data_IF_904224494351
#
_entry.id   IF_904224494351
#
_cell.length_a   1.000
_cell.length_b   1.000
_cell.length_c   1.000
_cell.angle_alpha   90.00
_cell.angle_beta   90.00
_cell.angle_gamma   90.00
#
_symmetry.space_group_name_H-M   'P 1'
#
loop_
_entity.id
_entity.type
_entity.pdbx_description
1 polymer ?
#
# COMPACT_ATOMS: atom_id res chain seq x y z
N UNK A 1 -1.17 32.35 -25.79
CA UNK A 1 -1.80 33.07 -24.23
C UNK A 1 -2.16 31.41 -23.51
N UNK A 2 -1.25 30.43 -23.42
CA UNK A 2 -2.25 28.74 -22.77
C UNK A 2 -2.32 29.02 -21.50
N UNK A 3 -4.14 29.29 -21.21
CA UNK A 3 -4.49 29.35 -19.95
C UNK A 3 -5.11 27.51 -20.28
N UNK A 4 -4.56 26.63 -19.95
CA UNK A 4 -5.29 25.93 -19.26
C UNK A 4 -4.37 25.99 -17.71
N UNK A 5 -5.11 26.15 -17.07
CA UNK A 5 -4.47 26.05 -15.74
C UNK A 5 -4.74 24.33 -15.29
N UNK A 6 -2.99 24.49 -15.09
CA UNK A 6 -2.62 23.49 -13.80
C UNK A 6 -3.91 22.99 -13.11
N UNK A 7 -5.19 22.08 -12.54
CA UNK A 7 -5.76 21.40 -12.04
C UNK A 7 -5.34 20.78 -11.45
N UNK A 8 -4.69 21.48 -10.13
CA UNK A 8 -4.09 20.25 -9.16
C UNK A 8 -5.52 19.72 -8.75
N UNK A 9 -5.66 18.59 -8.98
CA UNK A 9 -6.98 17.83 -8.58
C UNK A 9 -6.54 18.44 -6.61
N UNK A 10 -7.89 19.13 -6.55
CA UNK A 10 -7.99 18.83 -4.86
C UNK A 10 -8.42 17.79 -4.14
N UNK A 11 -7.36 16.71 -4.28
CA UNK A 11 -7.32 15.37 -3.71
C UNK A 11 -6.57 15.77 -2.55
N UNK A 12 -7.36 14.84 -1.35
CA UNK A 12 -6.34 14.83 -0.36
C UNK A 12 -4.92 13.98 -0.17
N UNK A 13 -4.07 14.96 -0.26
CA UNK A 13 -3.26 13.94 0.07
C UNK A 13 -2.62 13.05 -0.39
N UNK A 14 -2.49 12.01 -1.17
CA UNK A 14 -1.93 10.46 -1.01
C UNK A 14 -1.47 10.07 0.42
N UNK A 15 -1.79 9.09 0.85
CA UNK A 15 -1.11 8.85 2.14
C UNK A 15 0.02 7.50 1.35
N UNK A 16 0.77 7.01 1.84
CA UNK A 16 1.72 6.06 1.52
C UNK A 16 2.30 5.28 2.48
N UNK A 17 2.21 4.06 2.12
CA UNK A 17 2.93 2.92 3.01
C UNK A 17 3.92 2.00 2.14
N UNK A 18 5.39 1.63 2.65
CA UNK A 18 6.07 0.65 2.07
C UNK A 18 6.37 -0.74 3.19
N UNK A 19 5.72 -1.73 3.00
CA UNK A 19 6.25 -2.65 3.70
C UNK A 19 6.85 -3.55 3.48
N UNK A 20 8.04 -4.00 4.13
CA UNK A 20 9.40 -5.67 3.81
C UNK A 20 9.21 -6.39 4.78
N UNK A 21 9.04 -7.19 4.14
CA UNK A 21 9.27 -8.77 4.98
C UNK A 21 10.57 -9.47 4.31
N UNK A 22 10.85 -10.54 5.82
CA UNK A 22 12.20 -11.19 5.21
C UNK A 22 11.92 -11.99 3.97
N UNK A 23 10.46 -12.75 3.60
CA UNK A 23 10.08 -13.31 2.61
C UNK A 23 8.76 -13.06 2.13
N UNK A 24 8.30 -13.31 1.18
CA UNK A 24 6.94 -13.13 0.35
C UNK A 24 6.64 -13.55 -0.40
N UNK A 25 6.31 -15.25 -0.07
CA UNK A 25 5.75 -16.41 -1.03
C UNK A 25 4.32 -16.95 -1.28
N UNK A 26 3.98 -16.61 -0.02
CA UNK A 26 2.39 -17.38 0.21
C UNK A 26 1.34 -16.86 -0.72
N UNK A 27 1.01 -18.09 -1.42
CA UNK A 27 -0.54 -17.05 -2.28
C UNK A 27 -1.16 -16.97 -1.54
N UNK A 28 -2.03 -17.44 -0.21
CA UNK A 28 -3.04 -17.33 0.47
C UNK A 28 -3.07 -15.48 0.92
N UNK A 29 -0.98 -15.53 1.44
CA UNK A 29 -1.15 -13.92 1.30
C UNK A 29 -1.75 -12.52 0.44
N UNK A 30 -0.96 -12.82 -0.40
CA UNK A 30 -1.23 -12.81 -2.07
C UNK A 30 -2.77 -12.40 -2.33
N UNK A 31 -3.54 -13.21 -2.55
CA UNK A 31 -5.20 -13.52 -2.09
C UNK A 31 -5.46 -12.20 -1.73
N UNK A 32 -5.17 -12.44 -0.52
CA UNK A 32 -5.51 -11.14 0.71
C UNK A 32 -5.53 -10.00 0.10
N UNK A 33 -4.11 -9.53 -0.09
CA UNK A 33 -3.77 -8.26 -0.49
C UNK A 33 -4.37 -7.90 -1.77
N UNK A 34 -4.49 -8.59 -2.93
CA UNK A 34 -5.31 -8.30 -4.06
C UNK A 34 -6.74 -7.93 -3.26
N UNK A 35 -7.61 -8.90 -2.51
CA UNK A 35 -8.63 -8.81 -2.38
C UNK A 35 -8.85 -7.25 -1.51
N UNK A 36 -8.21 -6.76 -0.40
CA UNK A 36 -7.98 -5.52 0.07
C UNK A 36 -7.76 -4.53 -0.48
N UNK A 37 -7.24 -4.39 -1.65
CA UNK A 37 -6.35 -3.54 -2.66
C UNK A 37 -7.72 -2.75 -3.32
N UNK A 38 -8.99 -4.06 -3.42
CA UNK A 38 -10.37 -3.84 -3.91
C UNK A 38 -11.02 -3.08 -3.32
N UNK A 39 -11.34 -3.48 -1.72
CA UNK A 39 -12.13 -3.30 -1.10
C UNK A 39 -12.09 -1.52 -0.13
N UNK A 40 -10.41 -1.42 -0.28
CA UNK A 40 -10.28 -0.34 -0.06
C UNK A 40 -9.98 0.81 -0.73
N UNK A 41 -10.13 0.49 -1.98
CA UNK A 41 -9.33 1.28 -2.82
C UNK A 41 -8.75 2.02 -3.16
N UNK A 42 -7.15 1.28 -2.59
CA UNK A 42 -5.84 1.29 -2.58
C UNK A 42 -4.80 1.29 -4.04
N UNK A 43 -4.40 1.60 -4.66
CA UNK A 43 -3.29 1.07 -5.14
C UNK A 43 -1.93 1.01 -5.30
N UNK A 44 -1.14 0.46 -5.77
CA UNK A 44 0.33 -0.37 -5.56
C UNK A 44 0.69 -1.39 -6.03
N UNK A 45 1.94 -2.04 -5.35
CA UNK A 45 2.60 -3.18 -6.02
C UNK A 45 2.96 -4.19 -4.69
N UNK A 46 3.12 -5.57 -5.38
CA UNK A 46 3.54 -6.42 -4.51
C UNK A 46 4.90 -7.28 -5.34
N UNK A 47 6.30 -6.91 -4.74
CA UNK A 47 7.24 -8.06 -5.25
C UNK A 47 7.59 -9.35 -4.30
N UNK A 48 7.04 -10.45 -4.67
CA UNK A 48 7.16 -11.82 -4.62
C UNK A 48 8.92 -11.90 -4.37
N UNK A 49 9.31 -12.66 -3.09
CA UNK A 49 10.72 -13.42 -3.15
C UNK A 49 11.44 -13.05 -1.71
N UNK A 50 12.36 -12.46 -2.13
CA UNK A 50 13.44 -12.45 -0.77
C UNK A 50 14.29 -10.79 -1.19
N UNK A 51 13.75 -9.86 -0.28
CA UNK A 51 13.02 -9.59 0.82
C UNK A 51 12.24 -9.40 -0.11
N UNK A 52 10.59 -9.53 0.32
CA UNK A 52 9.28 -9.51 0.28
C UNK A 52 9.05 -7.88 0.49
N UNK A 53 8.00 -7.39 -0.90
CA UNK A 53 7.81 -5.99 -0.43
C UNK A 53 6.89 -5.32 -1.27
N UNK A 54 5.94 -4.64 -0.27
CA UNK A 54 4.98 -4.33 -0.86
C UNK A 54 4.27 -2.91 -0.51
N UNK A 55 4.11 -2.37 -1.22
CA UNK A 55 3.77 -0.68 -1.61
C UNK A 55 2.25 -0.36 -1.72
N UNK A 56 1.71 0.40 -0.82
CA UNK A 56 0.16 0.67 -1.11
C UNK A 56 0.43 2.55 -1.20
N UNK A 57 -0.91 3.15 -1.65
CA UNK A 57 -1.10 4.27 -1.79
C UNK A 57 -2.44 4.73 -1.88
N UNK A 58 -3.14 5.50 -1.29
CA UNK A 58 -4.59 6.03 -0.98
C UNK A 58 -5.24 6.47 0.16
N UNK A 59 -6.10 6.85 0.61
CA UNK A 59 -6.26 7.56 1.62
C UNK A 59 -5.31 7.19 2.72
N UNK A 60 -5.70 8.14 3.85
CA UNK A 60 -5.19 7.88 5.06
C UNK A 60 -5.58 6.74 5.96
N UNK A 61 -7.25 6.68 6.06
CA UNK A 61 -7.72 5.93 6.91
C UNK A 61 -7.63 4.36 5.62
N UNK A 62 -7.34 4.49 4.30
CA UNK A 62 -7.61 2.70 3.98
C UNK A 62 -6.20 2.73 3.84
N UNK A 63 -5.39 3.25 3.74
CA UNK A 63 -4.19 2.62 4.60
C UNK A 63 -3.29 2.20 5.54
N UNK A 64 -4.11 3.00 6.14
CA UNK A 64 -3.79 2.53 8.18
C UNK A 64 -4.58 1.48 7.94
N UNK A 65 -5.89 0.95 7.60
CA UNK A 65 -6.52 -0.04 7.69
C UNK A 65 -6.04 -1.59 6.95
N UNK A 66 -5.44 -0.92 5.41
CA UNK A 66 -4.53 -2.37 4.93
C UNK A 66 -3.44 -2.42 5.50
N UNK A 67 -2.95 -1.26 6.60
CA UNK A 67 -1.26 -1.80 7.23
C UNK A 67 -1.76 -2.71 8.18
N UNK A 68 -3.01 -2.39 9.00
CA UNK A 68 -3.50 -3.37 10.16
C UNK A 68 -3.73 -4.58 9.63
N UNK A 69 -4.70 -4.57 8.70
CA UNK A 69 -5.11 -6.54 8.16
C UNK A 69 -3.67 -6.88 7.79
N UNK A 70 -2.52 -6.62 6.85
CA UNK A 70 -1.60 -6.92 6.47
C UNK A 70 -0.71 -7.38 8.05
N UNK A 71 -0.81 -6.65 8.85
CA UNK A 71 0.22 -6.52 10.12
C UNK A 71 -0.65 -7.47 11.30
N UNK A 72 -2.00 -7.92 11.00
CA UNK A 72 -2.38 -9.63 11.67
C UNK A 72 -1.88 -10.70 10.86
N UNK A 73 -1.39 -10.60 9.80
CA UNK A 73 -1.02 -12.05 9.74
C UNK A 73 0.33 -12.13 9.76
N UNK A 74 0.60 -13.73 9.64
CA UNK A 74 2.11 -13.98 10.18
C UNK A 74 3.23 -13.44 9.39
N UNK A 75 4.04 -12.92 10.27
CA UNK A 75 5.46 -12.14 9.11
C UNK A 75 6.55 -12.79 9.52
N UNK A 76 7.44 -12.81 8.79
CA UNK A 76 8.76 -13.06 9.55
C UNK A 76 10.07 -11.36 9.36
N UNK A 77 9.98 -9.96 10.31
CA UNK A 77 11.23 -9.03 10.08
C UNK A 77 9.38 -8.06 9.88
N UNK A 78 8.67 -8.27 9.66
CA UNK A 78 7.81 -7.44 9.54
C UNK A 78 8.48 -5.40 9.29
N UNK A 79 8.62 -4.83 8.62
CA UNK A 79 8.66 -3.61 9.03
C UNK A 79 7.77 -2.74 8.01
N UNK A 80 7.68 -1.27 8.60
CA UNK A 80 6.50 -0.33 7.74
C UNK A 80 6.79 0.65 7.63
N UNK A 81 6.94 1.58 6.76
CA UNK A 81 7.35 2.91 6.64
C UNK A 81 5.95 3.61 5.96
N UNK A 82 5.50 4.47 6.76
CA UNK A 82 4.53 5.62 5.89
C UNK A 82 5.37 6.66 5.78
N UNK A 83 4.73 7.57 4.67
CA UNK A 83 5.19 8.37 3.87
C UNK A 83 3.83 9.77 3.39
N UNK A 84 3.88 10.20 4.24
CA UNK A 84 2.88 11.48 4.08
C UNK A 84 3.69 13.04 3.17
N UNK A 85 3.22 13.55 2.43
CA UNK A 85 3.95 15.22 1.45
C UNK A 85 3.00 15.96 2.53
#
# INVERSE_FOLDING_TARGET
MDILEQQSSNRPPDYHALLTSHHFMFPTKRRSLQRWSSELSISGFTKVGYPGVIYAQGSQESIKEFVANVKSMQWLALRVRFWNP
#
